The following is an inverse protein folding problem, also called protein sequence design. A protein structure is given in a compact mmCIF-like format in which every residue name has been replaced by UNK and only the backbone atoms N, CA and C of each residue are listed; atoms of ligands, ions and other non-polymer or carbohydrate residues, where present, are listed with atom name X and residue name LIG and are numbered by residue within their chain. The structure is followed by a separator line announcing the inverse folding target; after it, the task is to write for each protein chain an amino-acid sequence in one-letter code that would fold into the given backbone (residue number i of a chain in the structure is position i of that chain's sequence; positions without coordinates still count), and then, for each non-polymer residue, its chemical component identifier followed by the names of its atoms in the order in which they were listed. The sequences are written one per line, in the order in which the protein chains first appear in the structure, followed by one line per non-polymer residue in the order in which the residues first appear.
data_IF_931366514180
#
_entry.id   IF_931366514180
#
_cell.length_a   1.000
_cell.length_b   1.000
_cell.length_c   1.000
_cell.angle_alpha   90.00
_cell.angle_beta   90.00
_cell.angle_gamma   90.00
#
_symmetry.space_group_name_H-M   'P 1'
#
loop_
_entity.id
_entity.type
_entity.pdbx_description
1 polymer ?
#
# COMPACT_ATOMS: atom_id res chain seq x y z
N UNK A 1 -8.56 -3.29 -19.83
CA UNK A 1 -7.60 -3.71 -18.58
C UNK A 1 -8.15 -4.17 -17.43
N UNK A 2 -8.48 -5.00 -16.90
CA UNK A 2 -9.34 -5.65 -15.74
C UNK A 2 -8.15 -6.07 -14.97
N UNK A 3 -7.84 -5.95 -13.48
CA UNK A 3 -6.65 -5.78 -12.73
C UNK A 3 -7.30 -6.70 -11.27
N UNK A 4 -7.26 -7.81 -11.08
CA UNK A 4 -7.58 -8.80 -9.63
C UNK A 4 -7.49 -8.29 -8.76
N UNK A 5 -8.13 -8.31 -7.46
CA UNK A 5 -7.23 -8.52 -5.96
C UNK A 5 -6.58 -9.90 -5.74
N UNK A 6 -5.08 -9.66 -5.62
CA UNK A 6 -4.55 -11.01 -5.39
C UNK A 6 -4.09 -10.98 -3.50
N UNK A 7 -5.15 -11.45 -3.14
CA UNK A 7 -4.86 -11.80 -1.37
C UNK A 7 -4.04 -13.44 -1.24
N UNK A 8 -4.69 -14.53 -1.92
CA UNK A 8 -2.90 -15.54 -1.63
C UNK A 8 -3.08 -16.73 -2.84
N UNK A 9 -2.23 -17.71 -2.82
CA UNK A 9 -2.37 -18.52 -3.96
C UNK A 9 -3.41 -18.80 -4.77
N UNK A 10 -4.26 -19.50 -4.01
CA UNK A 10 -5.81 -19.20 -4.57
C UNK A 10 -6.21 -18.53 -5.74
N UNK A 11 -6.12 -17.40 -5.45
CA UNK A 11 -6.29 -16.33 -6.55
C UNK A 11 -5.58 -16.10 -7.89
N UNK A 12 -4.36 -17.19 -7.80
CA UNK A 12 -3.66 -17.18 -9.28
C UNK A 12 -4.15 -17.55 -10.33
N UNK A 13 -5.09 -18.39 -10.71
CA UNK A 13 -6.30 -18.83 -11.37
C UNK A 13 -7.53 -17.68 -12.01
N UNK A 14 -6.94 -16.49 -11.24
CA UNK A 14 -7.80 -15.76 -11.76
C UNK A 14 -6.63 -14.77 -13.02
N UNK A 15 -5.82 -14.69 -12.45
CA UNK A 15 -4.60 -14.59 -14.43
C UNK A 15 -5.05 -15.35 -15.20
N UNK A 16 -4.89 -17.20 -14.82
CA UNK A 16 -4.75 -18.04 -15.85
C UNK A 16 -6.02 -18.62 -16.37
N UNK A 17 -7.28 -18.52 -15.44
CA UNK A 17 -8.66 -18.68 -16.25
C UNK A 17 -9.49 -17.61 -16.23
N UNK A 18 -9.61 -16.73 -15.53
CA UNK A 18 -10.17 -15.66 -15.20
C UNK A 18 -10.40 -14.25 -15.94
N UNK A 19 -9.82 -14.57 -16.85
CA UNK A 19 -9.11 -13.59 -18.14
C UNK A 19 -8.25 -12.14 -17.53
N UNK A 20 -8.05 -11.64 -16.62
CA UNK A 20 -7.63 -10.36 -15.77
C UNK A 20 -6.40 -10.21 -16.93
N UNK A 21 -5.78 -9.01 -16.60
CA UNK A 21 -5.09 -8.28 -17.21
C UNK A 21 -3.69 -8.15 -16.25
N UNK A 22 -3.85 -8.25 -15.33
CA UNK A 22 -2.62 -7.99 -13.94
C UNK A 22 -3.43 -8.31 -12.63
N UNK A 23 -2.89 -7.99 -11.21
CA UNK A 23 -3.16 -8.38 -10.02
C UNK A 23 -2.74 -6.89 -9.36
N UNK A 24 -3.73 -6.81 -8.66
CA UNK A 24 -3.07 -5.62 -6.81
C UNK A 24 -3.40 -6.20 -5.80
N UNK A 25 -2.71 -5.56 -4.56
CA UNK A 25 -2.85 -6.05 -3.42
C UNK A 25 -3.70 -5.63 -2.67
N UNK A 26 -4.09 -4.22 -2.84
CA UNK A 26 -4.79 -3.45 -1.91
C UNK A 26 -4.58 -3.14 -0.55
N UNK A 27 -4.66 -3.99 0.87
CA UNK A 27 -4.36 -3.97 2.29
C UNK A 27 -2.89 -2.96 2.48
N UNK A 28 -3.21 -1.70 3.03
CA UNK A 28 -1.93 -1.34 4.07
C UNK A 28 -1.08 -1.79 4.89
N UNK A 29 -1.71 -3.38 5.10
CA UNK A 29 -1.49 -4.02 6.50
C UNK A 29 -0.35 -5.19 6.34
N UNK A 30 0.89 -4.80 6.34
CA UNK A 30 2.48 -5.89 6.01
C UNK A 30 1.69 -6.87 6.61
N UNK A 31 1.49 -8.09 6.06
CA UNK A 31 1.19 -9.42 6.67
C UNK A 31 -0.02 -9.62 6.37
N UNK A 32 -0.83 -8.89 6.30
CA UNK A 32 -2.79 -9.17 6.32
C UNK A 32 -2.93 -10.50 6.03
N UNK A 33 -2.50 -10.39 4.23
CA UNK A 33 -2.71 -11.21 3.43
C UNK A 33 -1.26 -11.24 2.71
N UNK A 34 -1.18 -12.96 1.83
CA UNK A 34 -0.01 -13.31 0.87
C UNK A 34 0.58 -11.81 0.06
N UNK A 35 -0.51 -11.96 -0.64
CA UNK A 35 -0.24 -10.26 -1.42
C UNK A 35 0.10 -9.06 -0.99
N UNK A 36 -0.10 -8.72 0.11
CA UNK A 36 0.03 -7.38 0.96
C UNK A 36 1.49 -7.90 1.98
N UNK A 37 2.27 -8.66 1.80
CA UNK A 37 3.46 -9.15 2.54
C UNK A 37 4.46 -8.58 1.19
N UNK A 38 5.16 -7.45 1.34
CA UNK A 38 5.84 -6.91 0.40
C UNK A 38 7.54 -8.00 0.25
N UNK A 39 7.56 -8.61 1.43
CA UNK A 39 8.41 -9.96 0.80
C UNK A 39 8.08 -10.84 0.08
N UNK A 40 6.55 -10.94 -0.54
CA UNK A 40 6.22 -11.92 -1.63
C UNK A 40 6.20 -11.13 -2.69
N UNK A 41 6.30 -9.76 -3.03
CA UNK A 41 5.71 -9.38 -4.55
C UNK A 41 6.94 -9.73 -5.43
N UNK A 42 8.27 -9.97 -5.45
CA UNK A 42 9.45 -10.43 -6.19
C UNK A 42 8.56 -11.49 -6.82
N UNK A 43 8.35 -12.23 -5.97
CA UNK A 43 7.80 -13.72 -6.41
C UNK A 43 6.21 -13.77 -7.21
N UNK A 44 5.66 -12.66 -6.25
CA UNK A 44 4.25 -12.44 -7.23
C UNK A 44 4.53 -11.62 -8.64
N UNK A 45 5.63 -10.95 -8.85
CA UNK A 45 5.72 -9.95 -10.03
C UNK A 45 6.39 -11.23 -11.09
N UNK A 46 7.38 -11.51 -10.74
CA UNK A 46 7.97 -12.62 -11.58
C UNK A 46 6.81 -13.87 -12.35
N UNK A 47 6.09 -14.05 -11.38
CA UNK A 47 5.27 -14.95 -11.65
C UNK A 47 3.84 -14.43 -12.49
N UNK A 48 3.26 -12.97 -12.70
CA UNK A 48 2.98 -12.04 -13.35
C UNK A 48 3.25 -12.23 -14.98
N UNK A 49 4.53 -11.71 -14.70
CA UNK A 49 5.20 -11.16 -15.67
C UNK A 49 5.42 -12.51 -16.77
N UNK A 50 5.75 -13.46 -16.16
CA UNK A 50 5.97 -14.92 -17.10
C UNK A 50 4.80 -15.27 -17.78
N UNK A 51 3.56 -14.67 -17.23
CA UNK A 51 1.80 -14.80 -17.94
C UNK A 51 1.88 -13.63 -18.67
N UNK A 52 2.86 -12.53 -18.75
CA UNK A 52 2.67 -11.44 -19.50
C UNK A 52 1.58 -10.56 -19.22
N UNK A 53 1.47 -10.47 -17.66
CA UNK A 53 0.01 -9.81 -17.14
C UNK A 53 0.98 -8.91 -16.18
N UNK A 54 0.45 -7.56 -15.59
CA UNK A 54 0.71 -6.30 -15.06
C UNK A 54 0.67 -7.19 -13.56
N UNK A 55 1.55 -6.12 -12.66
CA UNK A 55 1.75 -5.94 -11.46
C UNK A 55 1.82 -5.29 -10.50
N UNK A 56 0.72 -4.68 -9.90
CA UNK A 56 0.43 -3.60 -8.89
C UNK A 56 0.18 -3.75 -7.38
N UNK A 57 1.67 -3.81 -6.72
CA UNK A 57 1.60 -3.63 -5.11
C UNK A 57 0.70 -2.50 -4.64
N UNK A 58 -0.18 -2.79 -3.97
CA UNK A 58 -0.72 -1.73 -2.84
C UNK A 58 0.09 -1.35 -2.01
N UNK A 59 1.04 0.29 -1.61
CA UNK A 59 1.29 0.82 -0.76
C UNK A 59 0.65 1.40 -0.02
N UNK A 60 0.69 1.39 1.70
CA UNK A 60 -0.17 2.17 2.36
C UNK A 60 0.64 2.45 3.47
N UNK A 61 0.41 4.24 3.98
CA UNK A 61 1.40 4.59 5.31
C UNK A 61 1.35 4.63 6.63
N UNK A 62 0.29 3.05 6.97
CA UNK A 62 -0.01 3.02 8.11
C UNK A 62 -1.42 1.74 8.07
N UNK A 63 -2.00 1.47 9.29
CA UNK A 63 -3.33 0.87 9.37
C UNK A 63 -4.02 1.83 10.51
N UNK A 64 -5.20 1.93 11.25
CA UNK A 64 -5.91 1.78 12.34
C UNK A 64 -7.30 2.34 11.98
N UNK A 65 -7.95 0.94 12.43
CA UNK A 65 -9.71 0.57 12.02
C UNK A 65 -10.13 0.62 14.01
N UNK A 66 -9.15 0.69 14.70
CA UNK A 66 -9.94 0.73 15.88
C UNK A 66 -11.02 1.28 16.38
N UNK A 67 -11.26 2.54 15.65
CA UNK A 67 -12.29 3.20 16.08
C UNK A 67 -14.04 2.60 15.91
N UNK A 68 -13.70 2.08 14.48
CA UNK A 68 -14.86 1.20 13.93
C UNK A 68 -14.83 -0.33 14.46
N UNK A 69 -13.81 -0.89 14.75
CA UNK A 69 -13.33 -2.55 14.31
C UNK A 69 -12.54 -2.23 15.79
N UNK A 70 -12.92 -2.49 16.86
CA UNK A 70 -12.35 -2.39 18.35
C UNK A 70 -11.33 -3.82 18.29
N UNK A 71 -11.95 -4.95 18.09
CA UNK A 71 -11.63 -6.31 17.82
C UNK A 71 -10.35 -6.32 17.05
N UNK A 72 -9.58 -5.67 16.19
CA UNK A 72 -8.81 -5.52 14.76
C UNK A 72 -7.64 -5.33 14.93
N UNK A 73 -7.01 -5.16 16.47
CA UNK A 73 -5.99 -4.61 16.68
C UNK A 73 -5.06 -5.60 16.30
N UNK A 74 -5.13 -6.76 15.94
CA UNK A 74 -3.27 -7.60 15.42
C UNK A 74 -3.47 -6.94 13.97
N UNK A 75 -3.95 -6.22 13.34
CA UNK A 75 -3.57 -5.71 11.75
C UNK A 75 -3.61 -3.78 11.93
N UNK A 76 -3.41 -3.20 12.98
CA UNK A 76 -3.09 -2.39 13.68
C UNK A 76 -1.52 -1.82 12.86
N UNK A 77 -1.30 -1.35 12.54
CA UNK A 77 0.24 -0.15 12.16
C UNK A 77 0.84 0.66 11.93
N UNK A 78 1.30 1.12 13.33
CA UNK A 78 1.97 2.35 13.24
C UNK A 78 2.65 2.76 12.11
N UNK A 79 2.31 4.46 11.99
CA UNK A 79 2.93 5.11 10.51
C UNK A 79 4.51 5.42 10.93
N UNK A 80 4.92 5.19 12.30
CA UNK A 80 5.96 5.37 12.67
C UNK A 80 6.89 6.47 12.22
N UNK A 81 6.58 7.79 11.80
CA UNK A 81 6.83 9.12 11.51
C UNK A 81 7.29 9.14 9.84
N UNK A 82 6.29 7.85 8.99
CA UNK A 82 6.25 8.10 8.03
C UNK A 82 7.50 7.25 7.57
N UNK A 83 8.57 6.00 7.96
CA UNK A 83 9.28 5.09 8.34
C UNK A 83 8.13 3.95 7.59
N UNK A 84 7.32 3.59 8.30
CA UNK A 84 6.55 2.64 7.70
C UNK A 84 5.65 2.86 5.59
N UNK A 85 5.54 3.59 5.48
CA UNK A 85 5.18 4.17 4.22
C UNK A 85 6.25 4.05 3.28
N UNK A 86 7.91 4.75 3.56
CA UNK A 86 8.35 4.42 3.09
C UNK A 86 9.10 2.83 2.77
N UNK A 87 9.22 2.55 3.66
CA UNK A 87 9.18 1.06 4.05
C UNK A 87 8.45 0.11 2.13
N UNK A 88 7.06 0.47 2.61
CA UNK A 88 6.39 0.06 1.41
C UNK A 88 6.99 0.26 0.24
N UNK A 89 6.90 1.72 0.03
CA UNK A 89 7.70 1.83 -1.06
C UNK A 89 8.58 1.42 -1.50
N UNK A 90 9.87 1.26 -0.72
CA UNK A 90 11.51 0.75 -0.57
C UNK A 90 11.09 -0.49 -1.69
N UNK A 91 10.37 -1.13 -0.69
CA UNK A 91 9.91 -2.87 -1.16
C UNK A 91 9.02 -2.92 -2.68
N UNK A 92 8.47 -1.96 -2.68
CA UNK A 92 7.37 -2.10 -3.80
C UNK A 92 8.01 -1.61 -5.10
N UNK A 93 9.44 -0.36 -4.72
CA UNK A 93 10.30 -0.36 -6.08
C UNK A 93 11.29 -1.63 -6.30
N UNK A 94 11.78 -1.87 -5.22
CA UNK A 94 12.76 -3.25 -5.44
C UNK A 94 11.77 -4.33 -6.37
N UNK A 95 10.57 -4.71 -5.97
CA UNK A 95 9.92 -5.71 -7.08
C UNK A 95 10.03 -5.38 -8.43
N UNK A 96 10.38 -3.95 -8.61
CA UNK A 96 10.33 -3.72 -10.00
C UNK A 96 8.45 -4.24 -11.10
N UNK A 97 7.61 -3.37 -10.65
CA UNK A 97 6.18 -3.44 -10.60
C UNK A 97 5.73 -3.05 -11.65
N UNK A 98 4.80 -3.24 -12.48
CA UNK A 98 4.99 -2.25 -14.07
C UNK A 98 3.86 -0.89 -13.18
N UNK A 99 3.34 -0.72 -12.04
CA UNK A 99 2.66 0.13 -11.99
C UNK A 99 2.61 0.23 -9.86
N UNK A 100 2.47 0.97 -8.97
CA UNK A 100 2.10 1.47 -7.37
C UNK A 100 0.95 2.29 -7.50
N UNK A 101 0.24 1.35 -6.21
CA UNK A 101 -1.33 2.09 -5.80
C UNK A 101 -0.70 2.32 -4.55
N UNK A 102 -1.41 3.67 -4.20
CA UNK A 102 -1.60 4.13 -3.02
C UNK A 102 -2.51 3.47 -1.76
N UNK A 103 -2.90 2.34 -1.04
CA UNK A 103 -4.37 2.58 -0.48
C UNK A 103 -3.80 3.24 0.82
N UNK A 104 -4.36 4.62 0.58
CA UNK A 104 -5.36 5.11 0.72
C UNK A 104 -5.05 6.53 0.45
N UNK A 105 -5.83 7.69 -0.54
CA UNK A 105 -5.95 8.86 -0.76
C UNK A 105 -6.65 9.19 0.63
N UNK A 106 -8.24 8.54 0.40
CA UNK A 106 -8.91 9.29 2.08
C UNK A 106 -9.64 7.92 2.42
N UNK A 107 -9.25 6.76 2.45
CA UNK A 107 -10.28 6.03 4.06
C UNK A 107 -9.29 6.55 5.27
N UNK A 108 -10.32 7.26 5.49
CA UNK A 108 -10.12 7.48 6.94
C UNK A 108 -11.04 6.61 8.47
N UNK A 109 -11.36 5.61 7.68
CA UNK A 109 -12.31 4.67 8.36
C UNK A 109 -10.93 3.62 9.15
N UNK A 110 -9.96 3.62 8.01
CA UNK A 110 -9.18 2.46 8.16
C UNK A 110 -7.66 3.25 8.62
N UNK A 111 -7.73 4.06 8.88
CA UNK A 111 -6.69 5.14 9.30
C UNK A 111 -5.63 4.76 7.97
N UNK A 112 -5.98 4.65 6.99
CA UNK A 112 -4.85 4.51 5.48
C UNK A 112 -4.54 5.42 4.52
N UNK A 113 -5.58 7.00 5.03
CA UNK A 113 -5.68 8.12 4.07
C UNK A 113 -3.80 8.48 4.11
N UNK A 114 -3.59 9.57 2.89
CA UNK A 114 -2.40 10.43 2.84
C UNK A 114 -2.96 11.93 3.12
N UNK A 115 -4.54 11.59 2.44
CA UNK A 115 -4.95 13.17 2.67
C UNK A 115 -4.56 13.94 3.76
N UNK A 116 -4.05 15.31 4.05
CA UNK A 116 -3.90 15.74 5.37
C UNK A 116 -4.60 15.87 6.46
N UNK A 117 -4.16 15.63 7.55
CA UNK A 117 -4.30 15.34 9.09
C UNK A 117 -3.96 16.67 9.98
N UNK A 118 -4.94 16.93 10.47
CA UNK A 118 -4.54 17.80 11.67
C UNK A 118 -5.18 17.12 13.09
N UNK A 119 -3.95 18.22 14.32
CA UNK A 119 -4.46 17.33 15.32
C UNK A 119 -5.88 17.83 15.78
N UNK A 120 -6.46 16.85 16.49
CA UNK A 120 -7.81 17.37 16.64
C UNK A 120 -8.19 16.39 17.86
N UNK A 121 -9.54 17.59 18.87
CA UNK A 121 -9.79 16.63 19.91
C UNK A 121 -11.01 17.08 19.88
N UNK A 122 -12.32 15.84 20.19
CA UNK A 122 -13.52 15.94 20.68
C UNK A 122 -14.07 15.39 21.63
N UNK A 123 -14.24 16.26 23.01
CA UNK A 123 -14.61 15.58 24.60
C UNK A 123 -13.53 15.62 24.81
N UNK A 124 -13.23 14.30 25.52
CA UNK A 124 -12.16 13.63 26.23
C UNK A 124 -10.91 12.95 24.81
N UNK A 125 -11.43 12.59 23.72
CA UNK A 125 -11.11 11.74 22.70
C UNK A 125 -10.24 12.50 21.71
N UNK A 126 -9.03 12.23 21.82
CA UNK A 126 -7.75 12.99 20.69
C UNK A 126 -7.21 11.80 20.03
N UNK A 127 -7.48 12.89 18.81
CA UNK A 127 -7.42 12.10 17.24
C UNK A 127 -6.24 11.85 17.23
N UNK A 128 -5.93 10.72 16.37
CA UNK A 128 -4.71 11.03 15.79
C UNK A 128 -3.89 11.70 14.53
N UNK A 129 -2.59 12.11 14.57
CA UNK A 129 -2.71 13.19 13.67
C UNK A 129 -1.00 12.95 12.91
N UNK A 130 -0.41 13.55 12.35
CA UNK A 130 0.87 13.45 11.63
C UNK A 130 2.15 13.96 12.27
N UNK A 131 1.93 14.52 13.69
CA UNK A 131 3.58 14.99 14.14
C UNK A 131 4.57 14.08 14.48
N UNK A 132 5.60 14.71 14.22
CA UNK A 132 6.16 16.14 13.76
C UNK A 132 5.90 16.49 12.23
N UNK A 133 5.56 15.26 11.40
CA UNK A 133 5.29 15.80 10.36
C UNK A 133 4.07 16.92 9.80
N UNK A 134 4.21 18.15 9.05
CA UNK A 134 3.12 18.66 8.84
C UNK A 134 1.89 18.06 8.13
N UNK A 135 0.49 18.57 8.16
CA UNK A 135 -0.66 18.03 7.49
C UNK A 135 -0.28 17.18 6.51
N UNK A 136 0.13 17.87 4.97
CA UNK A 136 0.48 17.31 3.69
C UNK A 136 1.89 16.38 4.15
N UNK A 137 2.55 16.24 5.23
CA UNK A 137 3.54 15.23 4.49
C UNK A 137 3.56 13.65 4.20
N UNK A 138 2.13 13.55 4.13
CA UNK A 138 1.90 12.30 3.73
C UNK A 138 2.33 12.07 2.24
N UNK A 139 2.01 13.39 1.53
CA UNK A 139 1.58 13.97 0.13
C UNK A 139 2.89 14.03 -0.17
N UNK A 140 3.88 14.75 0.36
CA UNK A 140 5.17 15.60 0.43
C UNK A 140 6.09 13.86 0.14
N UNK A 141 6.07 12.89 1.13
CA UNK A 141 6.58 12.05 0.95
C UNK A 141 5.96 10.68 -0.40
N UNK A 142 4.73 10.72 -0.93
CA UNK A 142 4.36 10.20 -1.78
C UNK A 142 5.07 11.02 -3.21
N UNK A 143 5.50 12.39 -2.96
CA UNK A 143 5.78 13.22 -4.29
C UNK A 143 6.80 12.70 -3.98
N UNK A 144 8.03 12.66 -3.01
CA UNK A 144 9.49 11.90 -2.91
C UNK A 144 9.52 10.55 -3.93
N UNK A 145 8.84 9.73 -3.57
CA UNK A 145 8.59 8.40 -3.85
C UNK A 145 8.32 8.33 -5.29
N UNK A 146 7.38 8.66 -5.78
CA UNK A 146 6.90 9.11 -7.23
C UNK A 146 8.12 9.61 -8.06
N UNK A 147 9.22 10.28 -7.37
CA UNK A 147 10.85 10.32 -8.27
C UNK A 147 11.56 9.27 -8.21
N UNK A 148 11.34 8.60 -6.74
CA UNK A 148 12.16 7.92 -7.11
C UNK A 148 12.29 6.37 -7.70
N UNK A 149 10.44 6.00 -7.96
CA UNK A 149 9.89 5.61 -9.03
C UNK A 149 9.95 5.79 -9.94
N UNK A 150 9.68 6.78 -10.61
CA UNK A 150 10.20 7.59 -12.11
C UNK A 150 11.56 7.21 -12.69
N UNK A 151 12.80 7.54 -11.53
CA UNK A 151 14.04 7.49 -12.04
C UNK A 151 14.99 6.16 -11.90
N UNK A 152 14.02 5.12 -11.62
CA UNK A 152 14.39 3.32 -11.40
C UNK A 152 13.82 3.31 -12.52
N UNK A 153 12.59 3.28 -13.05
CA UNK A 153 11.67 3.24 -14.64
C UNK A 153 12.70 3.73 -15.49
N UNK A 154 13.35 4.54 -15.69
CA UNK A 154 14.00 5.20 -16.50
C UNK A 154 15.42 4.32 -17.10
N UNK A 155 15.83 3.84 -15.69
CA UNK A 155 17.31 3.58 -16.17
C UNK A 155 16.68 1.81 -16.41
N UNK A 156 16.07 0.99 -16.85
CA UNK A 156 15.69 0.36 -17.28
C UNK A 156 15.38 0.22 -18.94
N UNK A 157 14.97 1.39 -19.15
CA UNK A 157 14.59 1.34 -21.40
C UNK A 157 16.11 1.74 -21.40
#
# INVERSE_FOLDING_TARGET
IMIALYVNQKDKRLLTEGGFDGVYTYFATKGFTKGSTPDNWKEIRDWTHSLGKLFIPSVGPGYDDLPIRPWNKKNYREREGGDYYSTMFESAIEARPDFISVTSFNEWHEGTQIEPAVPAKYGERQYRDYLPLKPDGYLDLSHKWVKEFEAVQAEEQ
#
